data_IF_250616908340
#
_entry.id   IF_250616908340
#
_cell.length_a   1.000
_cell.length_b   1.000
_cell.length_c   1.000
_cell.angle_alpha   90.00
_cell.angle_beta   90.00
_cell.angle_gamma   90.00
#
_symmetry.space_group_name_H-M   'P 1'
#
loop_
_entity.id
_entity.type
_entity.pdbx_description
1 polymer ?
#
# COMPACT_ATOMS: atom_id res chain seq x y z
N UNK A 1 -18.66 30.90 9.78
CA UNK A 1 -19.58 30.28 8.95
C UNK A 1 -19.10 29.40 7.54
N UNK A 2 -18.62 28.13 8.28
CA UNK A 2 -18.24 26.92 7.63
C UNK A 2 -19.10 27.22 6.59
N UNK A 3 -19.24 26.86 5.37
CA UNK A 3 -19.67 26.47 4.11
C UNK A 3 -19.82 24.91 3.92
N UNK A 4 -20.55 24.81 4.40
CA UNK A 4 -20.93 23.14 3.91
C UNK A 4 -20.69 22.55 2.81
N UNK A 5 -19.84 21.94 2.25
CA UNK A 5 -20.15 21.33 0.40
C UNK A 5 -21.16 20.34 0.73
N UNK A 6 -21.58 19.87 0.27
CA UNK A 6 -22.62 19.21 -0.10
C UNK A 6 -22.54 18.10 -1.18
N UNK A 7 -21.74 18.86 -2.15
CA UNK A 7 -21.41 17.45 -3.21
C UNK A 7 -20.66 16.53 -2.72
N UNK A 8 -20.69 15.44 -3.37
CA UNK A 8 -20.60 13.69 -2.84
C UNK A 8 -19.05 13.52 -2.80
N UNK A 9 -18.35 12.85 -2.00
CA UNK A 9 -17.27 11.68 -2.06
C UNK A 9 -16.99 11.13 -3.18
N UNK A 10 -16.24 11.56 -3.86
CA UNK A 10 -15.41 10.37 -4.72
C UNK A 10 -14.93 9.23 -4.34
N UNK A 11 -14.94 7.83 -4.53
CA UNK A 11 -13.98 7.16 -4.23
C UNK A 11 -13.45 6.42 -5.87
N UNK A 12 -12.10 6.56 -6.07
CA UNK A 12 -11.62 6.17 -7.18
C UNK A 12 -11.15 4.53 -6.85
N UNK A 13 -11.52 3.88 -7.60
CA UNK A 13 -10.91 2.68 -6.95
C UNK A 13 -11.05 1.50 -8.14
N UNK A 14 -10.64 0.50 -8.68
CA UNK A 14 -10.34 -0.68 -9.58
C UNK A 14 -10.90 -1.79 -9.41
N UNK A 15 -10.35 -2.37 -7.76
CA UNK A 15 -10.98 -3.50 -7.41
C UNK A 15 -12.01 -3.69 -6.83
N UNK A 16 -12.98 -4.88 -7.84
CA UNK A 16 -14.62 -4.85 -6.78
C UNK A 16 -14.59 -5.12 -5.71
N UNK A 17 -14.64 -5.48 -5.02
CA UNK A 17 -14.31 -6.19 -3.51
C UNK A 17 -13.66 -5.55 -2.68
N UNK A 18 -12.44 -4.78 -2.24
CA UNK A 18 -11.44 -4.87 -1.82
C UNK A 18 -12.19 -3.59 -0.91
N UNK A 19 -13.19 -2.47 -1.37
CA UNK A 19 -13.91 -1.37 -0.59
C UNK A 19 -15.16 -1.63 -0.19
N UNK A 20 -15.79 -2.68 0.01
CA UNK A 20 -16.85 -3.30 0.09
C UNK A 20 -16.83 -2.80 1.71
N UNK A 21 -16.28 -2.93 2.55
CA UNK A 21 -16.26 -2.40 4.09
C UNK A 21 -16.19 -0.72 4.29
N UNK A 22 -15.74 -0.04 3.03
CA UNK A 22 -15.32 1.34 3.39
C UNK A 22 -17.21 1.87 2.89
N UNK A 23 -17.26 1.62 1.58
CA UNK A 23 -18.52 2.00 1.35
C UNK A 23 -19.81 1.42 2.12
N UNK A 24 -20.28 0.17 2.86
CA UNK A 24 -20.86 -0.06 4.06
C UNK A 24 -21.26 0.86 5.37
N UNK A 25 -19.55 1.46 5.41
CA UNK A 25 -19.90 2.31 6.52
C UNK A 25 -20.36 3.75 5.64
N UNK A 26 -19.38 4.55 4.75
CA UNK A 26 -20.30 5.39 4.12
C UNK A 26 -21.87 5.28 4.01
N UNK A 27 -22.67 4.72 3.36
CA UNK A 27 -23.87 4.09 3.08
C UNK A 27 -24.80 4.27 4.52
N UNK A 28 -23.85 3.42 5.64
CA UNK A 28 -24.56 3.21 6.96
C UNK A 28 -25.01 4.38 7.74
N UNK A 29 -24.01 5.71 7.35
CA UNK A 29 -24.00 7.04 8.05
C UNK A 29 -24.58 7.58 7.34
N UNK A 30 -25.01 7.55 5.84
CA UNK A 30 -25.81 8.33 4.79
C UNK A 30 -24.66 9.24 4.36
N UNK A 31 -23.03 9.11 4.18
CA UNK A 31 -22.86 10.16 3.96
C UNK A 31 -22.95 9.76 2.04
N UNK A 32 -22.92 11.02 1.25
CA UNK A 32 -23.20 11.00 -0.12
C UNK A 32 -21.82 10.54 -0.96
N UNK A 33 -21.88 9.55 -1.86
CA UNK A 33 -20.67 9.07 -2.03
C UNK A 33 -20.90 8.85 -3.44
N UNK A 34 -20.04 8.79 -4.37
CA UNK A 34 -19.53 8.20 -5.87
C UNK A 34 -18.77 7.30 -5.83
N UNK A 35 -19.08 6.68 -6.90
CA UNK A 35 -18.01 4.98 -7.34
C UNK A 35 -17.04 5.88 -8.40
N UNK A 36 -16.24 5.94 -8.82
CA UNK A 36 -15.18 6.18 -10.46
C UNK A 36 -14.34 4.78 -10.07
N UNK A 37 -14.65 4.19 -11.34
CA UNK A 37 -14.12 2.89 -11.72
C UNK A 37 -13.11 3.50 -12.52
N UNK A 38 -11.50 3.02 -11.76
CA UNK A 38 -10.42 3.79 -12.58
C UNK A 38 -10.17 2.74 -14.00
N UNK A 39 -10.49 1.59 -13.83
CA UNK A 39 -10.20 0.35 -15.36
C UNK A 39 -11.31 0.93 -16.42
N UNK A 40 -12.31 1.86 -16.08
CA UNK A 40 -13.12 2.10 -16.83
C UNK A 40 -13.27 3.81 -17.38
N UNK A 41 -12.13 4.56 -16.76
CA UNK A 41 -12.64 6.34 -16.66
C UNK A 41 -12.21 6.79 -17.64
N UNK A 42 -13.02 8.13 -18.02
CA UNK A 42 -12.32 8.78 -18.57
C UNK A 42 -12.36 10.40 -18.13
N UNK A 43 -11.92 11.17 -18.67
CA UNK A 43 -11.85 12.66 -18.18
C UNK A 43 -11.43 13.86 -19.56
N UNK A 44 -12.10 14.89 -19.53
CA UNK A 44 -11.81 16.07 -20.26
C UNK A 44 -10.78 17.11 -19.28
N UNK A 45 -9.62 16.88 -20.00
CA UNK A 45 -8.95 18.04 -19.79
C UNK A 45 -9.14 19.37 -19.92
N UNK A 46 -10.04 19.79 -20.35
CA UNK A 46 -10.56 21.42 -20.84
C UNK A 46 -11.67 21.56 -19.76
N UNK A 47 -12.19 20.35 -18.56
CA UNK A 47 -12.84 20.96 -17.30
C UNK A 47 -12.50 21.42 -16.52
N UNK A 48 -13.45 22.80 -15.95
CA UNK A 48 -13.01 23.74 -14.83
C UNK A 48 -13.82 23.06 -13.65
N UNK A 49 -15.07 22.78 -13.59
CA UNK A 49 -15.31 22.25 -12.41
C UNK A 49 -15.36 20.50 -12.55
N UNK A 50 -15.46 20.64 -10.95
CA UNK A 50 -15.85 18.95 -10.71
C UNK A 50 -17.20 18.96 -9.52
N UNK A 51 -17.81 17.98 -9.84
CA UNK A 51 -18.88 18.11 -9.25
C UNK A 51 -18.72 16.90 -7.66
N UNK A 52 -17.82 17.38 -7.02
CA UNK A 52 -16.83 16.01 -5.95
C UNK A 52 -16.53 17.43 -4.97
N UNK A 53 -16.84 16.85 -3.78
CA UNK A 53 -16.45 17.62 -2.54
C UNK A 53 -14.92 17.59 -2.15
N UNK A 54 -14.58 15.69 -2.50
CA UNK A 54 -13.14 15.51 -1.99
C UNK A 54 -13.37 14.24 -3.25
N UNK A 55 -11.64 13.92 -3.62
CA UNK A 55 -11.49 12.57 -3.82
C UNK A 55 -10.88 11.62 -3.43
N UNK A 56 -11.18 10.44 -3.23
CA UNK A 56 -10.12 9.36 -2.00
C UNK A 56 -9.86 8.05 -3.26
N UNK A 57 -8.44 8.99 -3.76
CA UNK A 57 -7.80 7.50 -4.46
C UNK A 57 -7.46 6.26 -3.72
N UNK A 58 -8.08 5.50 -4.21
CA UNK A 58 -7.81 3.74 -3.78
C UNK A 58 -7.72 3.20 -4.92
N UNK A 59 -7.26 3.41 -6.10
CA UNK A 59 -6.56 2.65 -6.93
C UNK A 59 -5.34 1.83 -7.13
N UNK A 60 -5.24 0.17 -6.88
CA UNK A 60 -3.91 0.21 -6.52
C UNK A 60 -2.84 0.10 -7.70
N UNK A 61 -1.53 -0.37 -7.45
CA UNK A 61 -0.35 -0.80 -7.86
C UNK A 61 -0.57 -1.63 -8.16
N UNK A 62 -1.40 -2.80 -7.90
CA UNK A 62 -1.28 -4.50 -8.43
C UNK A 62 -2.21 -4.58 -9.43
N UNK A 63 -3.06 -3.32 -10.12
CA UNK A 63 -3.79 -3.53 -10.78
C UNK A 63 -3.10 -4.45 -12.18
N UNK A 64 -2.12 -4.48 -12.51
CA UNK A 64 -1.18 -5.03 -13.75
C UNK A 64 -1.51 -7.01 -13.09
N UNK A 65 -2.05 -6.93 -12.23
CA UNK A 65 -2.01 -8.28 -11.99
C UNK A 65 -3.35 -8.85 -12.34
N UNK A 66 -4.47 -7.89 -12.94
CA UNK A 66 -5.96 -7.96 -13.31
C UNK A 66 -6.06 -7.59 -14.39
N UNK A 67 -4.33 -7.35 -15.74
CA UNK A 67 -4.72 -7.22 -16.74
C UNK A 67 -5.50 -5.73 -17.37
N UNK A 68 -5.18 -4.80 -15.89
CA UNK A 68 -5.72 -3.68 -15.81
C UNK A 68 -4.36 -2.63 -15.10
N UNK A 69 -3.23 -2.84 -16.00
CA UNK A 69 -1.77 -1.72 -16.14
C UNK A 69 -1.97 -0.60 -16.03
N UNK A 70 -2.76 -0.66 -17.73
CA UNK A 70 -3.01 1.17 -17.40
C UNK A 70 -3.74 1.92 -17.18
N UNK A 71 -4.71 0.95 -16.25
CA UNK A 71 -5.31 1.98 -14.58
C UNK A 71 -4.14 2.90 -14.07
N UNK A 72 -2.69 2.16 -13.57
CA UNK A 72 -2.27 2.94 -12.46
C UNK A 72 -2.17 4.25 -13.44
N UNK A 73 -1.51 3.73 -13.92
CA UNK A 73 -1.13 5.19 -15.20
C UNK A 73 -1.81 6.50 -15.51
N UNK A 74 -3.18 5.72 -15.87
CA UNK A 74 -4.26 6.75 -16.07
C UNK A 74 -4.79 7.47 -14.69
N UNK A 75 -4.69 6.71 -13.47
CA UNK A 75 -4.76 7.12 -12.66
C UNK A 75 -3.69 8.46 -11.61
N UNK A 76 -2.91 8.25 -12.25
CA UNK A 76 -1.63 8.90 -11.83
C UNK A 76 -1.96 10.81 -12.80
N UNK A 77 -2.52 10.29 -14.21
CA UNK A 77 -2.62 11.64 -14.55
C UNK A 77 -3.69 12.20 -13.78
N UNK A 78 -5.03 11.49 -13.77
CA UNK A 78 -6.38 11.82 -13.29
C UNK A 78 -6.13 12.45 -12.20
N UNK A 79 -5.78 12.09 -10.97
CA UNK A 79 -5.13 12.94 -9.79
C UNK A 79 -4.69 14.28 -10.07
N UNK A 80 -4.00 14.19 -10.38
CA UNK A 80 -3.11 15.48 -10.93
C UNK A 80 -3.92 16.69 -11.67
N UNK A 81 -4.96 15.87 -12.60
CA UNK A 81 -6.19 16.91 -13.69
C UNK A 81 -6.81 17.73 -12.09
N UNK A 82 -7.09 16.45 -11.57
CA UNK A 82 -7.67 17.10 -10.07
C UNK A 82 -7.50 17.95 -8.89
N UNK A 83 -6.33 17.72 -8.88
CA UNK A 83 -5.34 18.68 -8.02
C UNK A 83 -5.06 19.80 -8.70
N UNK A 84 -5.09 20.12 -9.88
CA UNK A 84 -4.98 21.47 -11.06
C UNK A 84 -6.01 21.92 -10.60
N UNK A 85 -7.39 21.53 -10.69
CA UNK A 85 -9.01 22.02 -10.58
C UNK A 85 -9.09 22.34 -9.01
N UNK A 86 -8.25 22.41 -7.98
CA UNK A 86 -8.59 22.29 -6.78
C UNK A 86 -9.37 21.61 -6.06
N UNK A 87 -9.52 20.57 -6.53
CA UNK A 87 -10.38 19.67 -5.71
C UNK A 87 -9.61 18.77 -4.55
N UNK A 88 -9.71 18.97 -3.33
CA UNK A 88 -8.58 18.07 -2.36
C UNK A 88 -8.71 16.80 -3.10
N UNK A 89 -8.15 15.63 -2.55
CA UNK A 89 -7.39 14.40 -2.60
C UNK A 89 -7.12 13.75 -1.91
N UNK A 90 -7.09 12.59 -1.10
CA UNK A 90 -6.76 11.82 -0.29
C UNK A 90 -6.01 10.85 -1.08
N UNK A 91 -4.82 10.85 -0.53
CA UNK A 91 -3.50 10.17 -0.99
C UNK A 91 -3.98 10.81 -2.67
N UNK A 92 -3.06 11.82 -2.79
CA UNK A 92 -2.95 12.34 -3.96
C UNK A 92 -2.01 12.24 -4.45
N UNK A 93 -1.44 12.58 -6.04
CA UNK A 93 -0.29 12.77 -6.97
C UNK A 93 0.62 12.32 -6.57
N UNK A 94 1.53 13.02 -5.49
CA UNK A 94 2.21 12.88 -4.99
C UNK A 94 2.80 12.05 -4.24
N UNK A 95 1.68 11.17 -3.27
CA UNK A 95 1.29 10.05 -2.89
C UNK A 95 1.58 8.86 -3.51
N UNK A 96 0.83 8.62 -4.74
CA UNK A 96 0.55 7.86 -5.80
C UNK A 96 1.48 7.31 -6.57
N UNK A 97 2.28 8.63 -6.68
CA UNK A 97 3.70 8.48 -7.66
C UNK A 97 4.87 7.58 -7.08
N UNK A 98 4.79 8.38 -5.27
CA UNK A 98 5.59 7.15 -4.32
C UNK A 98 5.19 5.61 -4.38
N UNK A 99 3.73 5.58 -4.32
CA UNK A 99 3.15 3.86 -4.02
C UNK A 99 3.53 2.82 -5.11
N UNK A 100 3.49 3.57 -6.40
CA UNK A 100 3.52 3.06 -7.39
C UNK A 100 5.44 2.79 -7.95
N UNK A 101 6.05 3.51 -7.04
CA UNK A 101 7.65 2.96 -7.15
C UNK A 101 8.34 2.89 -5.49
N UNK A 102 9.09 1.47 -6.04
CA UNK A 102 9.64 1.17 -4.76
C UNK A 102 10.82 1.71 -5.22
N UNK A 103 11.13 1.93 -5.93
CA UNK A 103 12.31 3.27 -5.90
C UNK A 103 12.62 4.49 -5.56
N UNK A 104 11.44 5.14 -5.49
CA UNK A 104 10.64 5.96 -5.20
C UNK A 104 10.91 6.50 -3.19
N UNK A 105 10.53 4.93 -3.02
CA UNK A 105 10.02 4.71 -1.43
C UNK A 105 11.67 4.57 -0.71
N UNK A 106 12.78 3.90 -1.83
CA UNK A 106 13.86 4.41 -0.94
C UNK A 106 14.61 5.72 -1.07
N UNK A 107 14.49 6.70 -2.32
CA UNK A 107 15.23 7.65 -2.14
C UNK A 107 14.58 8.40 -0.96
N UNK A 108 13.25 8.78 -0.49
CA UNK A 108 12.41 8.84 0.23
C UNK A 108 13.00 8.56 1.98
N UNK A 109 13.67 7.42 1.89
CA UNK A 109 14.38 6.51 3.58
C UNK A 109 15.57 7.32 3.21
N UNK A 110 16.24 6.87 2.60
CA UNK A 110 17.53 7.68 2.32
C UNK A 110 17.75 9.36 2.79
N UNK A 111 17.02 10.15 1.93
CA UNK A 111 16.59 11.24 2.14
C UNK A 111 16.25 11.32 3.84
N UNK A 112 15.28 10.56 4.88
CA UNK A 112 15.29 11.27 5.86
C UNK A 112 16.01 10.44 6.97
N UNK A 113 17.27 9.61 6.05
CA UNK A 113 18.29 9.39 6.94
C UNK A 113 18.20 7.84 7.80
N UNK A 114 16.99 7.09 6.88
CA UNK A 114 16.12 6.02 7.76
C UNK A 114 16.59 4.35 7.26
N UNK A 115 17.05 3.46 8.01
CA UNK A 115 17.42 2.24 7.40
C UNK A 115 16.89 1.75 7.03
N UNK A 116 17.24 0.89 5.74
CA UNK A 116 16.32 0.59 4.47
C UNK A 116 17.17 -1.12 3.73
N UNK A 117 16.49 -2.03 3.64
CA UNK A 117 17.87 -2.75 2.78
C UNK A 117 18.63 -2.70 1.88
N UNK A 118 19.58 -2.73 1.89
CA UNK A 118 20.56 -2.17 0.57
C UNK A 118 20.02 -2.69 -0.69
N UNK A 119 19.90 -1.81 -1.31
CA UNK A 119 19.22 -1.94 -2.87
C UNK A 119 20.15 -1.39 -4.18
N UNK A 120 19.50 -1.71 -5.50
CA UNK A 120 20.19 -1.00 -6.73
C UNK A 120 18.97 -0.84 -7.74
N UNK A 121 18.94 -0.42 -8.21
CA UNK A 121 17.70 0.39 -9.22
C UNK A 121 18.19 -0.28 -10.53
N UNK A 122 17.58 -1.38 -11.28
CA UNK A 122 17.69 -1.44 -12.17
C UNK A 122 16.49 -1.79 -13.35
N UNK A 123 17.18 -1.35 -14.77
CA UNK A 123 16.26 -1.46 -16.29
C UNK A 123 16.39 -2.46 -16.92
N UNK A 124 17.04 -3.21 -16.49
CA UNK A 124 17.57 -3.91 -17.10
C UNK A 124 18.38 -5.63 -16.56
N UNK A 125 17.55 -7.03 -17.17
CA UNK A 125 18.02 -8.03 -16.69
C UNK A 125 19.43 -7.93 -16.53
N UNK A 126 19.71 -7.73 -17.85
CA UNK A 126 21.47 -7.76 -17.87
C UNK A 126 22.35 -7.19 -16.84
N UNK A 127 22.21 -6.41 -16.33
CA UNK A 127 22.76 -5.79 -15.53
C UNK A 127 22.78 -5.95 -13.51
N UNK A 128 21.50 -6.92 -13.71
CA UNK A 128 21.62 -7.19 -12.28
C UNK A 128 22.66 -7.84 -11.73
N UNK A 129 23.29 -8.86 -12.30
CA UNK A 129 24.65 -9.45 -11.68
C UNK A 129 25.66 -8.21 -11.23
N UNK A 130 25.92 -7.47 -11.92
CA UNK A 130 27.23 -6.27 -11.63
C UNK A 130 26.70 -5.20 -10.71
N UNK A 131 25.15 -5.40 -10.49
CA UNK A 131 24.38 -4.58 -9.59
C UNK A 131 24.00 -5.02 -8.54
N UNK A 132 24.39 -6.51 -8.30
CA UNK A 132 24.48 -6.44 -7.19
C UNK A 132 26.38 -7.20 -6.39
N UNK A 133 27.09 -6.64 -6.86
CA UNK A 133 28.51 -7.36 -6.21
C UNK A 133 28.92 -6.66 -5.25
N UNK A 134 28.48 -5.66 -4.56
CA UNK A 134 28.83 -5.13 -3.56
C UNK A 134 27.25 -5.49 -2.53
N UNK A 135 26.35 -6.19 -2.81
CA UNK A 135 24.96 -6.88 -1.83
C UNK A 135 25.96 -8.12 -1.50
N UNK A 136 25.03 -8.26 -0.34
CA UNK A 136 24.83 -9.63 0.36
C UNK A 136 23.99 -10.38 0.46
N UNK A 137 24.35 -11.39 -0.52
CA UNK A 137 23.75 -12.66 -0.73
C UNK A 137 23.28 -13.11 0.92
N UNK A 138 21.82 -13.66 0.58
CA UNK A 138 20.83 -13.56 -0.69
C UNK A 138 20.38 -12.70 -0.83
N UNK A 139 19.86 -12.53 -2.27
CA UNK A 139 18.96 -10.75 -2.78
C UNK A 139 17.82 -11.56 -3.26
N UNK A 140 17.43 -10.36 -3.67
CA UNK A 140 16.03 -10.58 -3.94
C UNK A 140 15.74 -9.23 -5.38
N UNK A 141 15.32 -9.84 -6.01
CA UNK A 141 14.79 -9.13 -7.60
C UNK A 141 13.26 -8.97 -7.69
N UNK A 142 12.83 -7.93 -7.73
CA UNK A 142 11.69 -7.21 -7.19
C UNK A 142 11.27 -6.58 -8.24
N UNK A 143 9.91 -6.62 -8.82
CA UNK A 143 9.67 -5.01 -9.59
C UNK A 143 9.27 -3.84 -8.95
N UNK A 144 9.20 -2.73 -9.60
CA UNK A 144 9.84 -1.19 -9.22
C UNK A 144 7.67 -1.03 -8.88
N UNK A 145 7.24 -1.27 -10.07
CA UNK A 145 5.85 -1.30 -9.80
C UNK A 145 5.40 -2.49 -9.10
N UNK A 146 4.56 -2.86 -7.92
CA UNK A 146 4.62 -3.91 -7.48
C UNK A 146 3.33 -4.23 -6.14
N UNK A 147 3.02 -4.84 -6.12
CA UNK A 147 1.50 -4.70 -4.79
C UNK A 147 1.43 -6.40 -4.79
N UNK A 148 0.98 -6.79 -3.40
CA UNK A 148 1.19 -8.20 -2.68
C UNK A 148 2.09 -9.08 -2.83
N UNK A 149 3.49 -8.88 -2.75
CA UNK A 149 4.32 -9.75 -3.17
C UNK A 149 4.75 -10.57 -4.59
N UNK A 150 4.18 -10.01 -5.72
CA UNK A 150 4.22 -10.47 -6.83
C UNK A 150 5.33 -9.68 -7.26
N UNK A 151 6.21 -10.48 -7.91
CA UNK A 151 7.24 -10.25 -8.70
C UNK A 151 8.43 -10.42 -7.79
N UNK A 152 8.27 -10.99 -6.73
CA UNK A 152 10.20 -11.02 -5.98
C UNK A 152 10.62 -12.24 -5.76
N UNK A 153 11.37 -12.39 -6.51
CA UNK A 153 12.65 -13.69 -6.49
C UNK A 153 13.49 -13.30 -5.84
N UNK A 154 13.76 -14.52 -5.23
CA UNK A 154 15.01 -14.86 -4.10
C UNK A 154 16.12 -15.16 -5.43
N UNK A 155 17.93 -14.92 -4.94
CA UNK A 155 19.22 -15.27 -5.61
C UNK A 155 19.20 -15.84 -4.05
N UNK A 156 20.33 -17.34 -4.11
CA UNK A 156 20.49 -17.25 -2.82
C UNK A 156 22.03 -17.31 -3.29
N UNK A 157 22.84 -17.06 -4.65
CA UNK A 157 24.23 -16.52 -4.99
C UNK A 157 24.33 -15.52 -6.43
N UNK A 158 25.68 -15.20 -6.81
CA UNK A 158 25.48 -14.29 -7.91
C UNK A 158 25.72 -15.69 -9.07
N UNK A 159 25.73 -16.82 -9.22
CA UNK A 159 25.63 -17.19 -9.87
C UNK A 159 24.19 -17.83 -10.57
N UNK A 160 23.45 -17.95 -9.38
CA UNK A 160 21.94 -18.17 -9.80
C UNK A 160 21.36 -17.23 -10.51
N UNK A 161 21.60 -16.17 -9.94
CA UNK A 161 21.20 -14.43 -10.76
C UNK A 161 21.72 -14.41 -12.00
N UNK A 162 22.83 -14.90 -12.46
CA UNK A 162 23.84 -14.84 -13.41
C UNK A 162 22.69 -15.50 -14.88
N UNK A 163 22.60 -16.74 -14.41
CA UNK A 163 21.63 -17.92 -14.69
C UNK A 163 20.28 -17.56 -15.25
N UNK A 164 19.61 -16.74 -14.24
CA UNK A 164 18.31 -16.53 -14.54
C UNK A 164 18.43 -14.86 -15.27
N UNK A 165 19.56 -14.41 -15.44
CA UNK A 165 19.78 -13.06 -16.34
C UNK A 165 19.91 -13.59 -17.66
N UNK A 166 20.50 -14.80 -18.11
CA UNK A 166 21.22 -15.04 -19.14
C UNK A 166 19.63 -16.09 -19.89
N UNK A 167 18.80 -16.56 -19.00
CA UNK A 167 17.86 -16.96 -19.16
C UNK A 167 16.55 -16.14 -19.57
N UNK A 168 16.65 -14.44 -19.30
CA UNK A 168 15.58 -13.99 -19.47
C UNK A 168 14.41 -14.53 -18.47
N UNK A 169 14.60 -14.90 -17.56
CA UNK A 169 13.69 -15.11 -16.60
C UNK A 169 13.67 -14.10 -15.31
N UNK A 170 14.36 -13.11 -15.03
CA UNK A 170 14.21 -12.06 -14.34
C UNK A 170 12.65 -11.06 -14.73
N UNK A 171 11.79 -10.90 -14.01
CA UNK A 171 10.95 -10.22 -14.69
C UNK A 171 10.82 -8.66 -13.60
N UNK A 172 10.99 -7.29 -13.96
CA UNK A 172 11.17 -6.18 -13.27
C UNK A 172 9.72 -5.31 -14.04
N UNK A 173 8.84 -6.28 -14.37
CA UNK A 173 7.41 -5.69 -14.45
C UNK A 173 7.14 -5.38 -15.37
N UNK A 174 5.86 -4.22 -15.14
CA UNK A 174 5.20 -3.57 -16.61
C UNK A 174 5.96 -1.97 -16.46
N UNK A 175 6.50 -1.52 -15.82
CA UNK A 175 7.13 -0.18 -16.16
C UNK A 175 9.09 -0.83 -16.41
N UNK A 176 9.27 -2.07 -16.40
CA UNK A 176 10.58 -2.35 -17.12
C UNK A 176 11.63 -1.68 -15.91
N UNK A 177 11.19 -1.20 -14.31
CA UNK A 177 12.14 -1.21 -13.63
C UNK A 177 12.05 -2.02 -12.37
N UNK A 178 13.54 -2.91 -11.95
CA UNK A 178 13.29 -3.21 -10.56
C UNK A 178 14.67 -3.19 -9.84
N UNK A 179 14.32 -3.81 -8.54
CA UNK A 179 14.91 -3.84 -7.42
C UNK A 179 16.52 -5.15 -7.17
N UNK A 180 17.65 -4.73 -7.85
CA UNK A 180 17.89 -6.01 -6.63
C UNK A 180 18.60 -5.62 -5.37
N UNK A 181 17.93 -6.47 -4.56
CA UNK A 181 18.21 -6.07 -2.85
C UNK A 181 18.59 -7.47 -1.82
N UNK A 182 19.28 -6.68 -0.73
CA UNK A 182 19.69 -7.29 0.18
C UNK A 182 18.17 -8.46 0.73
N UNK A 183 18.08 -9.54 1.21
CA UNK A 183 17.16 -10.56 1.48
C UNK A 183 17.42 -10.16 3.03
N UNK A 184 16.72 -9.73 3.81
CA UNK A 184 16.73 -9.44 5.45
C UNK A 184 16.33 -10.71 6.17
N UNK A 185 17.48 -11.33 6.87
CA UNK A 185 16.31 -12.17 7.52
C UNK A 185 15.97 -11.28 8.73
N UNK A 186 14.59 -11.31 9.08
CA UNK A 186 14.23 -11.14 10.13
C UNK A 186 13.96 -12.00 11.54
N UNK A 187 14.12 -11.24 12.46
CA UNK A 187 14.01 -11.81 14.29
C UNK A 187 12.54 -12.29 13.88
N UNK A 188 12.49 -13.09 15.17
CA UNK A 188 11.32 -13.85 15.79
C UNK A 188 9.56 -14.30 14.52
N UNK A 189 10.03 -14.35 13.37
CA UNK A 189 9.55 -14.35 12.29
C UNK A 189 8.29 -13.46 12.19
N UNK A 190 8.51 -12.56 11.95
CA UNK A 190 7.48 -11.41 11.56
C UNK A 190 7.87 -10.10 11.34
N UNK A 191 7.19 -9.74 10.57
CA UNK A 191 7.31 -7.92 9.76
C UNK A 191 6.06 -7.34 11.04
N UNK A 192 6.29 -5.72 11.13
CA UNK A 192 5.41 -5.02 11.49
C UNK A 192 5.11 -4.11 10.78
N UNK A 193 3.75 -4.06 10.70
CA UNK A 193 3.06 -3.12 9.77
C UNK A 193 2.46 -1.86 10.68
N UNK A 194 2.87 -0.99 10.13
CA UNK A 194 2.23 0.39 11.00
C UNK A 194 1.11 1.08 10.36
N UNK A 195 0.01 1.36 10.77
CA UNK A 195 -1.28 2.37 10.03
C UNK A 195 -1.53 3.26 10.65
N UNK A 196 -1.59 4.33 9.43
CA UNK A 196 -1.48 5.53 9.64
C UNK A 196 -2.70 6.52 9.14
N UNK A 197 -3.04 7.13 10.01
CA UNK A 197 -4.48 8.36 9.35
C UNK A 197 -4.26 9.96 9.62
N UNK A 198 -4.21 10.86 8.61
CA UNK A 198 -3.71 11.97 8.58
C UNK A 198 -2.29 12.34 8.82
N UNK A 199 -1.65 11.24 8.62
CA UNK A 199 0.35 11.15 8.81
C UNK A 199 0.04 11.23 10.03
N UNK A 200 -1.07 10.37 10.96
CA UNK A 200 -0.84 10.05 12.59
C UNK A 200 -0.24 8.65 12.71
N UNK A 201 0.07 8.19 13.90
CA UNK A 201 -0.02 6.59 14.07
C UNK A 201 -1.44 6.63 14.57
N UNK A 202 -1.68 5.20 13.98
CA UNK A 202 -3.19 4.71 14.13
C UNK A 202 -3.40 3.43 14.91
N UNK A 203 -2.72 2.59 14.25
CA UNK A 203 -2.37 0.99 15.13
C UNK A 203 -1.25 0.05 14.52
N UNK A 204 -0.74 -0.79 15.19
CA UNK A 204 0.47 -1.34 14.60
C UNK A 204 0.14 -2.96 15.08
N UNK A 205 0.49 -4.14 13.92
CA UNK A 205 0.57 -5.22 14.09
C UNK A 205 1.93 -6.06 13.80
N UNK A 206 1.89 -6.88 14.22
CA UNK A 206 3.00 -8.03 14.06
C UNK A 206 2.32 -9.41 12.80
N UNK A 207 2.83 -9.37 11.65
CA UNK A 207 2.48 -10.41 11.13
C UNK A 207 3.67 -11.52 10.74
N UNK A 208 2.93 -12.80 11.13
CA UNK A 208 3.81 -13.58 10.85
C UNK A 208 3.45 -14.56 9.47
N UNK A 209 4.22 -14.73 8.85
CA UNK A 209 4.05 -15.52 7.31
C UNK A 209 4.00 -16.54 7.69
N UNK A 210 3.08 -17.30 6.60
CA UNK A 210 2.96 -19.12 6.78
C UNK A 210 4.17 -19.92 6.81
N UNK A 211 4.39 -20.61 7.36
CA UNK A 211 5.95 -21.71 7.56
C UNK A 211 5.54 -22.03 6.08
N UNK A 212 7.03 -21.58 5.43
CA UNK A 212 7.76 -22.00 3.95
C UNK A 212 7.56 -20.60 3.26
N UNK A 213 7.00 -19.62 3.38
CA UNK A 213 6.31 -18.58 2.54
C UNK A 213 7.16 -17.41 2.58
N UNK A 214 7.86 -18.19 1.39
CA UNK A 214 9.16 -16.75 1.33
C UNK A 214 9.03 -15.17 1.27
N UNK A 215 7.90 -15.15 0.54
CA UNK A 215 7.08 -13.87 0.54
C UNK A 215 6.40 -12.92 1.64
N UNK A 216 7.38 -12.18 1.99
CA UNK A 216 6.51 -11.46 3.29
C UNK A 216 5.19 -10.60 3.07
N UNK A 217 4.68 -10.96 1.50
CA UNK A 217 2.84 -10.70 1.42
C UNK A 217 2.66 -12.41 0.73
N UNK A 218 1.63 -12.84 1.16
CA UNK A 218 1.03 -14.43 0.81
C UNK A 218 0.76 -14.20 -0.77
N UNK A 219 0.90 -13.41 -1.75
CA UNK A 219 0.82 -13.69 -2.96
C UNK A 219 0.67 -15.07 -3.57
N UNK A 220 1.56 -15.56 -3.81
CA UNK A 220 2.20 -17.11 -3.40
C UNK A 220 1.10 -17.90 -3.50
N UNK A 221 0.09 -17.89 -2.55
CA UNK A 221 -1.05 -18.26 -2.64
C UNK A 221 -2.08 -18.02 -3.39
N UNK A 222 -1.95 -17.57 -4.67
CA UNK A 222 -2.82 -17.02 -5.48
C UNK A 222 -2.54 -17.76 -6.75
N UNK A 223 -2.01 -19.17 -6.95
CA UNK A 223 -2.08 -20.32 -7.70
C UNK A 223 -2.39 -21.42 -7.53
N UNK A 224 -3.00 -21.91 -8.22
CA UNK A 224 -3.51 -23.50 -7.62
C UNK A 224 -2.51 -23.86 -8.72
N UNK A 225 -2.22 -25.36 -8.32
CA UNK A 225 -1.17 -26.24 -8.80
C UNK A 225 -1.40 -26.39 -10.35
N UNK A 226 -2.78 -26.20 -10.96
CA UNK A 226 -3.22 -26.23 -12.23
C UNK A 226 -2.93 -24.86 -12.82
N UNK A 227 -2.15 -23.50 -12.24
CA UNK A 227 -1.84 -22.05 -13.10
C UNK A 227 -2.85 -21.15 -12.68
N UNK A 228 -3.49 -21.55 -12.65
CA UNK A 228 -5.30 -20.50 -12.59
C UNK A 228 -5.07 -19.55 -11.78
N UNK A 229 -5.08 -18.07 -11.72
CA UNK A 229 -4.69 -17.52 -11.19
C UNK A 229 -5.87 -17.32 -9.87
N UNK A 230 -5.69 -17.70 -8.62
CA UNK A 230 -6.68 -17.09 -7.78
C UNK A 230 -7.38 -15.51 -7.92
N UNK A 231 -7.93 -14.90 -7.75
CA UNK A 231 -8.33 -14.02 -7.80
C UNK A 231 -8.64 -13.57 -6.51
N UNK A 232 -7.54 -13.65 -5.58
CA UNK A 232 -7.68 -13.37 -4.15
C UNK A 232 -6.49 -12.59 -3.49
N UNK A 233 -7.21 -11.60 -2.92
CA UNK A 233 -6.74 -10.46 -2.32
C UNK A 233 -5.91 -11.21 -1.54
N UNK A 234 -4.63 -11.31 -1.21
CA UNK A 234 -3.63 -11.87 -0.90
C UNK A 234 -2.95 -10.58 0.52
N UNK A 235 -3.24 -9.57 1.07
CA UNK A 235 -3.02 -8.25 1.41
C UNK A 235 -2.68 -9.10 2.78
N UNK A 236 -2.30 -8.15 3.77
CA UNK A 236 -1.85 -8.54 5.57
C UNK A 236 -3.73 -8.24 5.89
N UNK A 237 -4.23 -7.94 5.03
CA UNK A 237 -5.89 -7.60 5.42
C UNK A 237 -6.38 -9.26 5.61
N UNK A 238 -6.13 -9.63 4.77
CA UNK A 238 -6.99 -11.30 4.73
C UNK A 238 -6.09 -12.38 5.40
N UNK A 239 -4.58 -11.96 6.23
CA UNK A 239 -3.94 -12.68 6.88
C UNK A 239 -4.58 -13.64 7.81
N UNK A 240 -5.47 -13.40 8.37
CA UNK A 240 -5.83 -14.71 9.18
C UNK A 240 -6.60 -15.61 8.29
N UNK A 241 -7.23 -14.77 7.45
CA UNK A 241 -7.96 -16.33 6.26
C UNK A 241 -7.33 -16.71 5.31
N UNK A 242 -5.73 -16.43 5.51
CA UNK A 242 -5.00 -17.43 4.63
C UNK A 242 -3.48 -17.88 5.74
N UNK A 243 -4.32 -18.17 6.54
CA UNK A 243 -3.41 -19.03 7.79
C UNK A 243 -2.53 -18.12 8.39
N UNK A 244 -2.00 -16.83 8.17
CA UNK A 244 -1.54 -16.16 8.72
C UNK A 244 -1.80 -15.68 9.86
N UNK A 245 -0.78 -15.52 11.10
CA UNK A 245 -1.47 -14.96 12.59
C UNK A 245 -0.92 -13.72 12.42
N UNK A 246 -1.96 -12.84 13.10
CA UNK A 246 -1.63 -11.53 13.30
C UNK A 246 -2.03 -11.01 14.63
N UNK A 247 -1.18 -10.61 15.34
CA UNK A 247 -1.02 -9.66 16.91
C UNK A 247 -1.17 -8.25 16.45
N UNK A 248 -1.86 -7.54 17.31
CA UNK A 248 -1.44 -6.29 17.67
C UNK A 248 -0.14 -5.63 18.69
N UNK A 249 0.50 -4.73 18.18
CA UNK A 249 1.45 -4.30 18.74
C UNK A 249 1.77 -2.50 19.16
N UNK A 250 2.61 -2.85 19.61
CA UNK A 250 2.89 -1.07 19.68
C UNK A 250 4.28 -0.47 19.85
N UNK A 251 4.53 -0.34 18.44
CA UNK A 251 5.79 0.46 18.37
C UNK A 251 7.15 0.87 19.12
N UNK A 252 7.80 0.96 18.93
CA UNK A 252 9.03 1.71 20.34
C UNK A 252 8.45 3.60 19.83
N UNK A 253 8.43 4.19 20.66
CA UNK A 253 8.33 5.51 20.50
C UNK A 253 8.70 6.21 18.96
N UNK A 254 10.86 6.10 19.05
CA UNK A 254 10.91 6.64 18.11
C UNK A 254 10.91 6.14 16.53
N UNK A 255 10.33 4.52 16.60
CA UNK A 255 9.53 4.33 15.23
C UNK A 255 8.43 4.72 14.90
N UNK A 256 7.62 4.68 15.81
CA UNK A 256 6.34 5.74 15.34
C UNK A 256 6.51 6.94 15.42
N UNK A 257 7.39 7.43 15.62
CA UNK A 257 8.38 9.24 15.48
C UNK A 257 8.33 9.06 13.75
N UNK A 258 9.09 8.07 13.46
CA UNK A 258 10.05 7.71 11.95
C UNK A 258 8.64 7.34 11.19
N UNK A 259 8.04 6.64 11.51
CA UNK A 259 6.63 6.40 10.79
C UNK A 259 5.70 7.41 10.49
N UNK A 260 5.59 8.59 11.23
CA UNK A 260 4.95 9.90 11.48
C UNK A 260 5.90 11.01 10.24
N UNK A 261 6.94 10.60 10.44
CA UNK A 261 8.10 11.41 9.32
C UNK A 261 7.86 10.92 7.98
N UNK A 262 7.94 9.89 7.95
CA UNK A 262 7.59 9.20 6.45
C UNK A 262 6.40 9.51 5.90
N UNK A 263 5.02 9.47 6.94
CA UNK A 263 3.65 10.06 6.57
C UNK A 263 3.99 11.17 6.15
N UNK A 264 4.38 12.03 7.03
CA UNK A 264 4.66 13.44 6.60
C UNK A 264 5.16 14.30 5.21
N UNK A 265 6.30 13.59 5.00
CA UNK A 265 7.21 13.45 4.02
C UNK A 265 6.49 13.38 2.61
N UNK A 266 5.80 12.39 2.55
CA UNK A 266 5.46 12.18 1.20
C UNK A 266 3.24 12.87 1.39
N UNK A 267 3.01 13.46 2.22
CA UNK A 267 2.02 13.65 2.50
C UNK A 267 1.00 12.29 2.51
N UNK A 268 1.43 11.52 2.94
CA UNK A 268 0.31 10.11 3.10
C UNK A 268 -0.60 10.67 4.20
N UNK A 269 -1.91 10.36 3.30
CA UNK A 269 -3.66 10.54 4.14
C UNK A 269 -3.93 9.15 5.00
N UNK A 270 -3.66 8.41 4.16
CA UNK A 270 -3.94 6.59 4.92
C UNK A 270 -3.05 6.13 4.52
N UNK A 271 -2.49 4.96 5.16
CA UNK A 271 -1.44 4.11 4.70
C UNK A 271 -0.89 3.29 5.82
N UNK A 272 -0.13 2.31 5.43
CA UNK A 272 0.70 1.62 6.18
C UNK A 272 1.81 1.09 5.53
N UNK A 273 2.98 1.71 6.51
CA UNK A 273 4.52 1.00 6.69
C UNK A 273 4.80 0.38 7.56
N UNK A 274 5.91 -0.58 6.65
CA UNK A 274 6.16 -1.61 6.79
C UNK A 274 7.73 -1.53 7.10
N UNK A 275 8.29 -2.46 8.43
CA UNK A 275 9.31 -2.53 8.97
C UNK A 275 9.71 -3.49 9.35
N UNK A 276 10.75 -4.53 9.15
CA UNK A 276 11.14 -5.35 9.74
C UNK A 276 12.41 -5.47 10.90
N UNK A 277 12.91 -6.06 11.56
CA UNK A 277 14.09 -6.11 13.21
C UNK A 277 15.32 -7.02 12.12
N UNK A 278 16.41 -7.15 11.72
CA UNK A 278 17.38 -7.38 11.14
C UNK A 278 17.89 -8.46 12.46
N UNK A 279 17.85 -9.58 12.57
CA UNK A 279 18.50 -10.92 13.12
C UNK A 279 20.21 -10.82 13.06
N UNK A 280 20.30 -9.91 12.15
CA UNK A 280 21.95 -10.00 12.47
C UNK A 280 22.69 -8.73 13.09
N UNK A 281 21.87 -7.54 13.05
CA UNK A 281 22.24 -6.50 13.87
C UNK A 281 21.31 -6.25 14.52
N UNK A 282 20.12 -6.19 14.95
CA UNK A 282 19.49 -5.89 15.77
C UNK A 282 18.67 -4.38 15.12
N UNK A 283 18.95 -3.99 14.30
CA UNK A 283 18.16 -3.00 13.57
C UNK A 283 16.90 -3.06 13.45
N UNK A 284 16.02 -2.13 12.91
CA UNK A 284 14.77 -2.29 12.32
C UNK A 284 15.20 -1.42 10.57
N UNK A 285 14.55 -1.47 9.65
CA UNK A 285 14.98 -1.64 8.41
C UNK A 285 13.37 -1.54 7.83
N UNK A 286 12.98 -0.13 7.06
CA UNK A 286 11.66 -0.24 6.48
C UNK A 286 12.04 -0.55 5.04
N UNK A 287 10.91 -1.13 4.50
CA UNK A 287 10.98 -1.64 3.18
C UNK A 287 10.04 -1.71 2.28
N UNK A 288 9.02 -1.36 3.04
CA UNK A 288 7.71 -0.67 2.20
C UNK A 288 6.80 0.21 2.43
N UNK A 289 6.00 1.31 2.00
CA UNK A 289 5.52 2.36 2.04
C UNK A 289 3.62 2.02 1.35
N UNK A 290 2.84 1.75 1.94
CA UNK A 290 1.46 1.06 1.01
C UNK A 290 0.72 2.51 1.48
N UNK A 291 0.32 3.25 0.35
CA UNK A 291 -0.49 4.21 0.32
C UNK A 291 -2.03 3.63 0.20
N UNK A 292 -2.54 2.30 -0.20
CA UNK A 292 -3.53 1.49 -0.28
C UNK A 292 -3.57 0.92 1.04
N UNK A 293 -3.67 1.21 2.32
CA UNK A 293 -4.28 0.22 3.02
C UNK A 293 -5.91 -0.13 2.77
N UNK A 294 -6.15 -1.42 3.23
CA UNK A 294 -7.22 -1.75 3.37
C UNK A 294 -8.09 -2.13 4.92
N UNK A 295 -6.37 -2.18 5.59
CA UNK A 295 -7.06 -2.55 7.38
C UNK A 295 -6.64 -3.58 7.89
N UNK A 296 -6.53 -4.38 8.58
CA UNK A 296 -6.56 -5.69 9.42
C UNK A 296 -7.80 -5.91 9.03
N UNK A 297 -8.05 -7.29 8.83
CA UNK A 297 -9.37 -8.30 8.85
C UNK A 297 -9.58 -8.59 10.44
N UNK A 298 -10.56 -8.24 10.68
CA UNK A 298 -11.19 -8.24 11.79
C UNK A 298 -10.98 -7.02 13.15
N UNK A 299 -10.74 -6.39 12.68
CA UNK A 299 -10.13 -5.19 13.39
C UNK A 299 -10.41 -5.00 15.00
N UNK A 300 -11.74 -4.92 14.80
CA UNK A 300 -12.67 -5.18 16.71
C UNK A 300 -11.78 -6.03 16.79
N UNK A 301 -11.61 -7.11 16.76
CA UNK A 301 -11.04 -8.47 17.56
C UNK A 301 -9.59 -8.48 17.86
N UNK A 302 -8.87 -8.13 16.38
CA UNK A 302 -7.59 -7.56 16.79
C UNK A 302 -6.89 -6.53 17.57
N UNK A 303 -7.34 -5.10 16.84
CA UNK A 303 -7.19 -4.10 17.51
C UNK A 303 -8.01 -3.19 18.54
N UNK A 304 -9.05 -3.68 18.59
CA UNK A 304 -10.44 -3.32 19.53
C UNK A 304 -10.81 -2.30 19.02
N UNK A 305 -10.96 -1.95 17.62
CA UNK A 305 -12.18 -0.68 16.79
C UNK A 305 -11.96 -0.98 15.53
N UNK A 306 -12.99 0.09 14.80
CA UNK A 306 -12.61 -0.03 13.03
C UNK A 306 -12.33 0.50 12.81
N UNK A 307 -11.40 0.54 12.04
CA UNK A 307 -10.30 1.59 11.59
C UNK A 307 -11.09 1.84 10.05
N UNK A 308 -12.28 2.04 9.62
CA UNK A 308 -12.92 2.40 9.07
C UNK A 308 -14.11 3.65 9.37
N UNK A 309 -14.88 3.39 10.46
CA UNK A 309 -15.07 4.42 11.31
C UNK A 309 -13.74 5.88 11.74
N UNK A 310 -12.83 5.41 11.54
CA UNK A 310 -12.20 6.39 11.73
C UNK A 310 -11.51 6.95 10.51
N UNK A 311 -11.31 6.17 9.31
CA UNK A 311 -11.30 6.70 8.27
C UNK A 311 -12.69 7.68 7.48
N UNK A 312 -13.76 6.96 7.49
CA UNK A 312 -14.85 7.55 7.08
C UNK A 312 -15.08 9.19 8.18
N UNK A 313 -14.82 9.22 9.22
CA UNK A 313 -14.75 10.57 10.23
C UNK A 313 -13.77 11.51 9.64
N UNK A 314 -12.23 10.81 9.03
CA UNK A 314 -11.15 11.64 8.24
C UNK A 314 -12.04 12.69 7.32
N UNK A 315 -12.39 11.21 6.59
CA UNK A 315 -12.88 11.85 5.17
C UNK A 315 -14.53 13.07 5.28
N UNK A 316 -14.94 12.68 6.03
CA UNK A 316 -16.15 13.85 6.35
C UNK A 316 -15.64 15.16 6.51
N UNK A 317 -14.28 14.89 7.53
CA UNK A 317 -13.77 16.42 7.95
C UNK A 317 -13.08 16.95 6.82
N UNK A 318 -12.51 16.40 5.69
CA UNK A 318 -11.62 16.60 4.55
C UNK A 318 -12.31 16.99 3.49
N UNK A 319 -13.44 16.21 3.52
CA UNK A 319 -14.94 17.12 3.08
C UNK A 319 -14.83 18.10 3.26
N UNK A 320 -15.05 18.25 3.92
CA UNK A 320 -15.79 19.82 5.06
C UNK A 320 -17.24 19.52 5.43
N UNK A 321 -17.71 18.39 5.01
CA UNK A 321 -19.36 18.06 5.21
C UNK A 321 -19.64 18.37 6.94
N UNK A 322 -20.73 18.33 6.63
CA UNK A 322 -21.42 18.17 8.54
C UNK A 322 -20.99 17.14 9.26
N UNK A 323 -20.40 17.08 10.45
CA UNK A 323 -20.53 15.34 11.56
C UNK A 323 -21.78 15.65 11.73
N UNK A 324 -22.67 14.43 11.39
CA UNK A 324 -23.85 14.34 11.95
C UNK A 324 -22.93 13.41 13.25
N UNK A 325 -23.63 14.03 14.58
CA UNK A 325 -23.23 13.65 15.70
C UNK A 325 -24.17 12.18 16.17
N UNK A 326 -23.56 11.22 16.46
CA UNK A 326 -23.55 10.18 16.73
C UNK A 326 -25.24 10.59 17.22
N UNK A 327 -25.80 9.62 17.00
CA UNK A 327 -27.66 9.21 17.97
C UNK A 327 -27.04 9.01 19.04
N UNK A 328 -27.68 9.05 20.42
CA UNK A 328 -26.91 8.32 21.67
C UNK A 328 -27.78 7.12 21.87
N UNK A 329 -27.26 6.44 21.55
CA UNK A 329 -27.61 4.78 21.81
C UNK A 329 -29.05 4.78 22.62
N UNK A 330 -30.30 4.43 21.19
CA UNK A 330 -31.27 3.90 22.55
C UNK A 330 -31.10 3.08 23.29
N UNK A 331 -31.40 3.34 24.47
CA UNK A 331 -31.34 2.65 26.10
C UNK A 331 -32.78 1.39 25.60
N UNK A 332 -32.74 0.38 25.42
CA UNK A 332 -33.42 -0.90 25.46
C UNK A 332 -33.69 -0.50 27.06
N UNK A 333 -35.58 -0.97 26.71
CA UNK A 333 -36.27 -0.50 27.87
C UNK A 333 -36.66 -2.22 27.98
#
# INVERSE_FOLDING_TARGET
>A
MRITDDRPIAILYEHPDWFKPLFAELEGREIPFVRLDASAHAYDPAETEVPYSLVVNRASPSAYLRSEAESTFHTLNLLRHLERLGVPVVNGSAVYSMEISKAFQLDILQELGFPYPRARVINSAAVAVQASDDLRFPVVVKANIGGSGAGITRYDSPEELELAAARGSIDLGVDHVGLVQELVPYTDGHITRVETLGGRFLYAINVYPAEDSFNLCPADACQTTEGQALTRSACAIDAPKNGMRVETCTPPRDIIDQVERIAKRVQLDVGGIEYMIDQRDGRHYFYDINALSNFVADARNVVGFDPFERLVDYLVARAGMPVSAPEPARAAR
#
